data_IF_870388140933
#
_entry.id   IF_870388140933
#
_cell.length_a   1.000
_cell.length_b   1.000
_cell.length_c   1.000
_cell.angle_alpha   90.00
_cell.angle_beta   90.00
_cell.angle_gamma   90.00
#
_symmetry.space_group_name_H-M   'P 1'
#
loop_
_entity.id
_entity.type
_entity.pdbx_description
1 polymer ?
#
# COMPACT_ATOMS: atom_id res chain seq x y z
N UNK A 1 -8.45 -4.07 10.85
CA UNK A 1 -7.59 -3.15 11.53
C UNK A 1 -7.73 -2.48 13.03
N UNK A 2 -8.85 -2.36 13.16
CA UNK A 2 -9.21 -1.91 15.03
C UNK A 2 -8.69 -2.31 15.57
N UNK A 3 -8.91 -3.61 15.99
CA UNK A 3 -8.32 -4.44 17.42
C UNK A 3 -6.91 -4.51 17.25
N UNK A 4 -5.95 -4.83 16.06
CA UNK A 4 -4.51 -4.74 15.99
C UNK A 4 -3.99 -3.29 16.30
N UNK A 5 -4.75 -2.61 16.05
CA UNK A 5 -4.28 -1.09 16.57
C UNK A 5 -4.41 -0.76 17.99
N UNK A 6 -5.55 -1.22 18.53
CA UNK A 6 -5.88 -1.23 20.41
C UNK A 6 -4.72 -1.84 20.57
N UNK A 7 -4.47 -3.29 20.29
CA UNK A 7 -3.45 -4.04 21.09
C UNK A 7 -2.14 -3.39 20.61
N UNK A 8 -1.56 -2.53 20.13
CA UNK A 8 -0.74 -1.91 19.82
C UNK A 8 -0.36 -0.58 20.59
N UNK A 9 -1.21 0.11 20.53
CA UNK A 9 -1.90 1.37 21.33
C UNK A 9 -1.68 0.94 23.27
N UNK A 10 -2.20 -0.04 23.37
CA UNK A 10 -2.33 -0.79 25.06
C UNK A 10 -0.93 -1.18 25.42
N UNK A 11 0.02 -1.55 23.76
CA UNK A 11 1.75 -1.76 24.02
C UNK A 11 2.42 -0.73 24.69
N UNK A 12 2.24 0.33 24.06
CA UNK A 12 2.17 1.64 24.08
C UNK A 12 2.13 2.28 25.36
N UNK A 13 1.20 2.18 26.26
CA UNK A 13 0.57 2.94 27.09
C UNK A 13 1.19 1.86 28.37
N UNK A 14 1.52 0.47 28.06
CA UNK A 14 2.15 0.01 29.30
C UNK A 14 3.73 0.31 29.42
N UNK A 15 4.12 0.21 28.23
CA UNK A 15 5.71 0.94 28.28
C UNK A 15 5.50 2.49 29.07
N UNK A 16 4.69 3.41 28.39
CA UNK A 16 4.45 4.28 29.57
C UNK A 16 3.84 4.55 31.08
N UNK A 17 3.91 3.15 31.08
CA UNK A 17 3.87 2.97 32.78
C UNK A 17 4.86 2.65 33.26
N UNK A 18 5.43 1.80 32.83
CA UNK A 18 7.50 1.73 33.03
C UNK A 18 7.80 2.87 33.25
N UNK A 19 7.43 3.09 32.08
CA UNK A 19 8.39 5.13 31.98
C UNK A 19 8.16 5.41 33.36
N UNK A 20 6.97 6.26 33.53
CA UNK A 20 6.49 6.99 34.65
C UNK A 20 6.76 6.16 36.32
N UNK A 21 7.11 5.21 36.38
CA UNK A 21 6.84 3.94 37.74
C UNK A 21 8.47 4.37 37.97
N UNK A 22 9.43 4.28 37.08
CA UNK A 22 11.05 3.99 37.08
C UNK A 22 11.39 5.58 36.91
N UNK A 23 10.60 6.77 36.50
CA UNK A 23 11.14 8.33 36.67
C UNK A 23 10.12 8.54 37.91
N UNK A 24 9.31 8.19 38.35
CA UNK A 24 8.96 8.51 40.08
C UNK A 24 10.31 7.79 40.70
N UNK A 25 10.54 6.49 41.12
CA UNK A 25 10.97 5.81 41.94
C UNK A 25 12.18 5.46 41.51
N UNK A 26 12.95 5.52 40.74
CA UNK A 26 14.64 5.17 40.96
C UNK A 26 15.15 6.48 40.13
N UNK A 27 16.17 6.60 41.31
CA UNK A 27 17.30 7.44 41.16
C UNK A 27 17.98 7.62 39.93
N UNK A 28 18.68 6.61 39.82
CA UNK A 28 19.35 6.60 38.20
C UNK A 28 18.59 6.73 37.02
N UNK A 29 17.30 5.76 36.89
CA UNK A 29 16.92 6.01 36.26
C UNK A 29 16.13 7.79 35.82
N UNK A 30 15.94 8.59 36.65
CA UNK A 30 15.90 10.14 36.86
C UNK A 30 16.81 10.51 36.23
N UNK A 31 18.40 10.16 36.62
CA UNK A 31 19.34 10.96 36.18
C UNK A 31 19.63 10.06 34.69
N UNK A 32 19.76 9.21 34.07
CA UNK A 32 19.41 9.36 32.84
C UNK A 32 18.40 9.55 31.92
N UNK A 33 17.48 10.05 32.17
CA UNK A 33 16.15 11.03 31.75
C UNK A 33 16.85 12.67 31.83
N UNK A 34 17.60 13.10 32.83
CA UNK A 34 17.65 14.32 32.57
C UNK A 34 19.05 14.59 31.81
N UNK A 35 19.65 13.20 31.73
CA UNK A 35 20.92 13.29 30.58
C UNK A 35 20.18 13.19 29.03
N UNK A 36 19.44 12.84 28.73
CA UNK A 36 18.70 12.56 27.55
C UNK A 36 17.38 13.54 27.33
N UNK A 37 17.69 14.85 28.32
CA UNK A 37 16.69 15.93 28.20
C UNK A 37 17.63 16.97 28.32
N UNK A 38 19.16 16.69 28.34
CA UNK A 38 20.44 18.17 28.80
C UNK A 38 20.15 18.67 27.17
N UNK A 39 21.02 19.72 27.34
CA UNK A 39 20.80 20.99 26.17
C UNK A 39 21.95 19.55 25.14
N UNK A 40 22.70 19.17 25.54
CA UNK A 40 23.43 17.98 24.74
C UNK A 40 22.74 17.33 24.22
N UNK A 41 22.15 16.03 24.35
CA UNK A 41 21.47 15.25 23.94
C UNK A 41 20.02 15.57 23.41
N UNK A 42 19.52 16.04 23.98
CA UNK A 42 17.82 16.23 23.59
C UNK A 42 17.61 16.93 21.88
N UNK A 43 18.43 17.75 21.45
CA UNK A 43 18.67 17.34 19.90
C UNK A 43 18.02 16.27 19.41
N UNK A 44 19.48 15.26 19.63
CA UNK A 44 19.83 13.74 19.27
C UNK A 44 18.44 13.33 19.47
N UNK A 45 18.09 12.94 20.43
CA UNK A 45 16.89 12.63 21.08
C UNK A 45 15.52 13.03 20.08
N UNK A 46 15.41 14.18 20.16
CA UNK A 46 14.48 14.96 19.26
C UNK A 46 14.40 14.18 17.65
N UNK A 47 15.28 14.48 17.21
CA UNK A 47 15.73 14.07 16.13
C UNK A 47 15.07 12.52 15.80
N UNK A 48 16.12 11.83 16.52
CA UNK A 48 15.63 10.28 16.57
C UNK A 48 13.87 9.92 16.82
N UNK A 49 13.41 10.59 17.84
CA UNK A 49 11.81 10.69 17.89
C UNK A 49 10.66 10.88 16.62
N UNK A 50 11.38 12.37 15.83
CA UNK A 50 10.72 12.36 14.67
C UNK A 50 10.68 11.05 13.59
N UNK A 51 11.84 10.08 13.88
CA UNK A 51 11.56 8.87 13.04
C UNK A 51 10.39 7.84 13.31
N UNK A 52 10.05 8.08 14.68
CA UNK A 52 9.07 7.23 15.10
C UNK A 52 7.54 7.87 14.65
N UNK A 53 7.31 9.48 14.48
CA UNK A 53 6.13 9.81 13.79
C UNK A 53 6.35 11.35 13.29
N UNK A 54 6.18 12.16 12.62
CA UNK A 54 5.87 13.26 12.17
C UNK A 54 5.45 13.23 11.03
N UNK A 55 4.35 14.29 10.93
CA UNK A 55 3.32 14.98 10.48
C UNK A 55 4.13 15.58 9.12
N UNK A 56 4.56 15.46 8.10
CA UNK A 56 4.93 16.57 6.83
C UNK A 56 6.09 15.55 6.26
N UNK A 57 6.45 15.77 4.87
CA UNK A 57 6.88 15.80 4.15
C UNK A 57 8.21 16.97 3.45
N UNK A 58 9.39 17.17 3.83
CA UNK A 58 9.82 17.80 3.86
C UNK A 58 10.80 18.15 1.94
N UNK A 59 11.06 18.85 1.83
CA UNK A 59 11.55 18.64 0.29
C UNK A 59 12.89 18.19 0.48
N UNK A 60 13.42 17.41 -1.07
CA UNK A 60 14.39 16.70 -1.25
C UNK A 60 15.61 17.34 -1.08
N UNK A 61 15.16 19.13 -0.82
CA UNK A 61 16.97 19.81 -0.82
C UNK A 61 17.01 20.58 0.76
N UNK A 62 16.27 19.97 1.77
CA UNK A 62 16.53 20.56 3.24
C UNK A 62 17.71 19.51 3.64
N UNK A 63 18.68 20.39 4.80
CA UNK A 63 19.73 20.23 5.45
C UNK A 63 18.80 19.06 6.08
N UNK A 64 17.70 19.15 6.93
CA UNK A 64 16.72 17.88 7.87
C UNK A 64 16.18 16.98 6.53
N UNK A 65 16.18 16.03 6.43
CA UNK A 65 15.57 15.03 5.41
C UNK A 65 14.43 14.47 6.20
N UNK A 66 13.65 15.36 6.47
CA UNK A 66 12.55 14.44 7.34
C UNK A 66 11.62 14.11 5.82
N UNK A 67 12.00 13.00 4.83
CA UNK A 67 11.85 12.52 3.33
C UNK A 67 10.41 11.12 3.77
N UNK A 68 10.02 11.09 4.96
CA UNK A 68 8.83 10.15 5.31
C UNK A 68 8.01 10.03 5.15
N UNK A 69 7.42 9.61 3.56
CA UNK A 69 6.10 9.35 3.31
C UNK A 69 5.41 7.70 4.60
N UNK A 70 6.52 7.15 5.10
CA UNK A 70 6.17 5.83 5.15
C UNK A 70 6.51 5.18 6.68
N UNK A 71 6.24 6.42 7.66
CA UNK A 71 5.85 6.01 9.01
C UNK A 71 4.46 5.10 9.28
N UNK A 72 3.40 5.58 8.89
CA UNK A 72 2.43 4.94 8.95
C UNK A 72 2.22 3.42 8.30
N UNK A 73 2.83 3.42 7.00
CA UNK A 73 3.24 2.23 6.35
C UNK A 73 4.20 1.17 6.88
N UNK A 74 5.18 1.71 8.17
CA UNK A 74 6.23 1.30 8.57
C UNK A 74 5.57 0.52 9.65
N UNK A 75 4.47 0.87 10.45
CA UNK A 75 3.90 0.13 11.17
C UNK A 75 2.67 -1.00 11.16
N UNK A 76 2.27 -0.74 9.82
CA UNK A 76 1.41 -1.69 9.42
C UNK A 76 1.70 -2.94 9.00
N UNK A 77 3.25 -2.63 8.03
CA UNK A 77 4.18 -3.88 7.56
C UNK A 77 4.80 -4.18 8.85
N UNK A 78 5.41 -3.66 10.49
CA UNK A 78 5.63 -4.44 11.35
C UNK A 78 4.72 -5.34 12.12
N UNK A 79 3.03 -4.97 11.43
CA UNK A 79 2.18 -5.51 11.97
C UNK A 79 2.26 -7.07 11.57
N UNK A 80 2.15 -6.84 9.80
CA UNK A 80 2.00 -7.75 8.79
C UNK A 80 3.29 -8.48 8.81
N UNK A 81 4.52 -8.16 8.43
CA UNK A 81 5.77 -8.61 7.93
C UNK A 81 6.50 -9.48 9.48
N UNK A 82 6.11 -8.68 10.54
CA UNK A 82 6.82 -9.54 11.90
C UNK A 82 5.47 -10.40 12.55
N UNK A 83 4.70 -9.50 13.57
CA UNK A 83 3.46 -10.33 14.35
C UNK A 83 2.57 -11.46 13.52
N UNK A 84 2.30 -11.07 12.13
CA UNK A 84 0.95 -11.66 11.89
C UNK A 84 1.72 -12.77 10.84
N UNK A 85 2.99 -12.48 10.60
CA UNK A 85 3.78 -13.59 9.62
C UNK A 85 4.29 -14.72 10.82
N UNK A 86 4.92 -14.12 11.98
CA UNK A 86 4.61 -15.53 12.82
C UNK A 86 3.63 -15.95 13.85
N UNK A 87 2.57 -15.55 13.31
CA UNK A 87 1.19 -16.43 13.84
C UNK A 87 0.88 -17.22 12.63
N UNK A 88 1.27 -16.52 11.24
CA UNK A 88 1.17 -17.42 9.95
C UNK A 88 1.75 -19.11 9.83
N UNK A 89 2.96 -18.56 10.26
CA UNK A 89 4.37 -19.86 10.56
C UNK A 89 3.51 -20.99 11.47
N UNK A 90 2.73 -21.11 12.17
CA UNK A 90 1.93 -22.05 13.16
C UNK A 90 1.40 -23.02 12.39
N UNK A 91 0.69 -23.37 11.86
CA UNK A 91 -0.13 -24.01 11.08
C UNK A 91 -0.70 -23.57 9.41
N UNK A 92 -1.07 -24.92 8.72
CA UNK A 92 -1.64 -24.35 7.06
C UNK A 92 -2.65 -23.69 7.30
N UNK A 93 -3.78 -23.65 8.33
CA UNK A 93 -5.10 -23.00 8.63
C UNK A 93 -4.80 -21.33 9.14
N UNK A 94 -3.64 -21.86 9.63
CA UNK A 94 -3.25 -19.77 10.35
C UNK A 94 -2.32 -19.03 9.02
N UNK A 95 -1.98 -20.03 8.02
CA UNK A 95 -1.53 -19.11 7.25
C UNK A 95 -2.70 -18.97 6.12
N UNK A 96 -3.66 -19.89 6.28
CA UNK A 96 -4.86 -19.18 5.49
C UNK A 96 -5.30 -17.85 5.94
N UNK A 97 -5.58 -17.89 7.16
CA UNK A 97 -5.92 -16.41 7.56
C UNK A 97 -5.34 -15.53 7.61
N UNK A 98 -4.16 -15.94 7.84
CA UNK A 98 -2.94 -14.72 7.17
C UNK A 98 -3.20 -14.06 5.95
N UNK A 99 -3.53 -14.88 4.67
CA UNK A 99 -3.65 -14.14 3.12
C UNK A 99 -5.04 -13.92 3.87
N UNK A 100 -6.04 -14.12 4.02
CA UNK A 100 -7.35 -13.02 4.63
C UNK A 100 -7.00 -12.01 4.83
N UNK A 101 -6.39 -12.23 5.81
CA UNK A 101 -5.94 -11.26 6.70
C UNK A 101 -5.45 -9.76 5.81
N UNK A 102 -4.34 -10.20 5.11
CA UNK A 102 -3.55 -9.39 4.20
C UNK A 102 -4.28 -8.44 3.28
N UNK A 103 -5.47 -9.67 2.57
CA UNK A 103 -6.08 -8.83 1.39
C UNK A 103 -7.23 -8.11 2.13
N UNK A 104 -7.56 -8.37 2.81
CA UNK A 104 -8.85 -7.33 3.39
C UNK A 104 -8.09 -5.96 4.31
N UNK A 105 -6.84 -6.63 4.51
CA UNK A 105 -6.16 -5.01 5.21
C UNK A 105 -5.57 -4.47 3.97
N UNK A 106 -5.06 -4.73 3.07
CA UNK A 106 -4.89 -4.70 1.30
C UNK A 106 -6.09 -3.58 0.86
N UNK A 107 -7.38 -4.17 0.88
CA UNK A 107 -8.66 -3.31 0.60
C UNK A 107 -8.93 -2.37 1.82
N UNK A 108 -8.50 -2.37 2.86
CA UNK A 108 -8.95 -1.00 3.92
C UNK A 108 -7.82 -0.04 3.75
N UNK A 109 -7.18 -0.47 2.66
CA UNK A 109 -5.77 0.85 2.47
C UNK A 109 -5.94 0.90 1.19
N UNK A 110 -6.29 0.38 0.32
CA UNK A 110 -6.79 1.39 -0.98
C UNK A 110 -8.07 2.20 -0.87
N UNK A 111 -8.96 1.84 0.62
CA UNK A 111 -9.88 2.57 0.55
C UNK A 111 -9.60 3.97 1.32
N UNK A 112 -8.29 4.03 2.03
CA UNK A 112 -7.87 5.26 2.74
C UNK A 112 -7.56 6.03 1.87
N UNK A 113 -6.96 6.33 0.39
CA UNK A 113 -7.15 6.56 -0.87
C UNK A 113 -8.07 7.19 -1.98
N UNK A 114 -9.00 6.56 -1.21
CA UNK A 114 -10.57 7.45 -1.28
C UNK A 114 -10.54 8.98 -1.24
N UNK A 115 -9.89 9.53 0.01
CA UNK A 115 -9.94 11.07 0.11
C UNK A 115 -9.36 11.83 -0.60
N UNK A 116 -8.40 11.50 -1.72
CA UNK A 116 -8.26 11.68 -2.97
C UNK A 116 -9.43 12.40 -3.89
N UNK A 117 -9.99 11.62 -3.56
CA UNK A 117 -11.39 11.93 -4.99
C UNK A 117 -13.25 12.18 -4.11
N UNK A 118 -12.89 12.12 -3.15
CA UNK A 118 -13.98 12.24 -2.29
C UNK A 118 -13.59 13.58 -1.01
N UNK A 119 -13.82 15.04 -1.30
CA UNK A 119 -13.91 15.71 -0.56
C UNK A 119 -14.12 16.09 1.04
N UNK A 120 -15.14 15.56 1.00
CA UNK A 120 -16.24 15.76 2.08
C UNK A 120 -15.47 14.55 3.21
N UNK A 121 -14.71 13.03 2.56
CA UNK A 121 -14.25 12.34 3.38
C UNK A 121 -12.66 12.65 4.00
N UNK A 122 -11.95 13.53 2.92
CA UNK A 122 -11.03 14.10 3.34
C UNK A 122 -11.21 15.08 4.53
N UNK A 123 -11.91 15.84 3.92
CA UNK A 123 -12.47 16.87 5.11
C UNK A 123 -12.61 16.10 6.56
N UNK A 124 -13.42 15.24 6.86
CA UNK A 124 -13.79 14.69 7.80
C UNK A 124 -12.22 14.07 8.60
N UNK A 125 -11.60 13.51 7.30
CA UNK A 125 -10.30 12.71 7.91
C UNK A 125 -9.29 13.90 9.38
N UNK A 126 -9.12 14.64 8.03
CA UNK A 126 -7.98 16.39 8.91
C UNK A 126 -8.81 16.86 9.54
N UNK A 127 -9.98 16.97 9.36
CA UNK A 127 -10.36 17.41 11.29
C UNK A 127 -9.99 15.94 12.21
N UNK A 128 -10.30 15.37 12.12
CA UNK A 128 -10.17 14.20 13.17
C UNK A 128 -8.58 13.87 13.16
N UNK A 129 -7.99 14.02 12.78
CA UNK A 129 -6.29 14.60 12.94
C UNK A 129 -5.94 15.16 14.12
N UNK A 130 -7.03 16.43 13.71
CA UNK A 130 -6.64 17.83 14.43
C UNK A 130 -7.14 17.71 15.69
N UNK A 131 -8.34 16.68 15.98
CA UNK A 131 -9.13 16.74 17.05
C UNK A 131 -8.10 15.85 18.03
N UNK A 132 -7.02 15.10 17.65
CA UNK A 132 -6.33 13.96 18.48
C UNK A 132 -4.77 13.81 18.53
N UNK A 133 -4.61 15.05 17.63
CA UNK A 133 -2.63 15.51 17.83
C UNK A 133 -2.68 16.67 17.46
N UNK A 134 -1.47 17.10 18.36
CA UNK A 134 -1.48 18.48 18.27
C UNK A 134 -0.97 18.63 17.08
N UNK A 135 -1.37 20.59 16.76
CA UNK A 135 -0.54 20.86 15.40
C UNK A 135 1.05 20.79 15.04
N UNK A 136 1.67 21.17 15.96
CA UNK A 136 3.11 21.16 16.35
C UNK A 136 3.57 19.89 15.71
N UNK A 137 2.87 18.81 16.03
CA UNK A 137 3.62 17.33 15.46
C UNK A 137 2.67 16.81 14.27
N UNK A 138 1.64 17.24 14.08
CA UNK A 138 0.77 17.56 12.54
C UNK A 138 1.20 18.18 11.45
N UNK A 139 1.68 19.21 11.83
CA UNK A 139 2.21 19.79 10.69
C UNK A 139 3.72 20.25 10.96
N UNK A 140 4.69 19.49 11.06
CA UNK A 140 5.78 19.98 10.90
C UNK A 140 6.39 20.56 9.59
N UNK A 141 6.12 20.81 8.45
CA UNK A 141 6.34 21.34 7.01
C UNK A 141 5.41 23.04 7.45
N UNK A 142 6.64 24.19 7.09
CA UNK A 142 5.96 25.66 7.02
C UNK A 142 5.15 25.16 6.16
N UNK A 143 3.68 25.49 6.26
CA UNK A 143 2.68 25.66 5.40
C UNK A 143 1.89 24.79 5.28
N UNK A 144 1.87 23.54 5.89
CA UNK A 144 1.14 22.33 5.98
C UNK A 144 -0.11 23.24 6.62
N UNK A 145 0.18 23.43 7.59
CA UNK A 145 -1.33 24.21 8.31
C UNK A 145 -2.24 24.86 7.25
N UNK A 146 -2.03 25.84 6.78
CA UNK A 146 -2.07 26.73 5.54
C UNK A 146 -3.34 25.38 4.48
N UNK A 147 -1.86 24.55 4.02
CA UNK A 147 -2.99 23.69 2.84
C UNK A 147 -3.61 23.21 3.72
N UNK A 148 -3.86 22.56 4.91
CA UNK A 148 -4.85 21.87 5.29
C UNK A 148 -6.04 22.57 5.67
N UNK A 149 -6.40 23.39 6.08
CA UNK A 149 -7.22 24.86 5.80
C UNK A 149 -7.71 24.85 4.20
N UNK A 150 -7.12 25.06 3.32
CA UNK A 150 -7.42 25.57 1.74
C UNK A 150 -8.37 24.06 1.24
N UNK A 151 -7.26 22.84 1.35
CA UNK A 151 -8.11 21.44 0.89
C UNK A 151 -9.06 20.99 1.60
N UNK A 152 -9.39 20.81 2.65
CA UNK A 152 -10.29 21.07 3.43
C UNK A 152 -12.28 21.77 2.94
N UNK A 153 -11.49 22.83 2.76
CA UNK A 153 -12.43 23.67 2.17
C UNK A 153 -12.81 23.68 0.87
N UNK A 154 -11.49 22.89 0.11
CA UNK A 154 -11.41 22.33 -1.77
C UNK A 154 -12.66 21.20 -1.81
N UNK A 155 -12.84 21.49 -3.43
CA UNK A 155 -13.58 20.64 -4.17
C UNK A 155 -13.37 19.73 -5.05
N UNK A 156 -11.41 20.20 -4.85
CA UNK A 156 -10.55 19.69 -6.18
C UNK A 156 -10.08 17.94 -5.73
N UNK A 157 -10.00 17.49 -6.71
CA UNK A 157 -10.26 15.81 -6.70
C UNK A 157 -8.87 15.85 -7.36
N UNK A 158 -8.11 14.25 -7.57
CA UNK A 158 -6.79 13.81 -8.09
C UNK A 158 -7.16 13.86 -9.89
N UNK A 159 -6.32 14.72 -10.60
CA UNK A 159 -5.73 14.36 -12.13
C UNK A 159 -6.70 15.56 -12.20
N UNK A 160 -6.77 15.87 -11.66
CA UNK A 160 -8.02 18.04 -11.98
C UNK A 160 -6.31 18.74 -11.83
N UNK A 161 -6.19 19.55 -12.68
CA UNK A 161 -5.25 20.82 -12.62
C UNK A 161 -4.60 21.64 -11.53
N UNK A 162 -5.57 21.60 -10.78
CA UNK A 162 -5.85 22.38 -9.36
C UNK A 162 -5.11 21.34 -8.43
N UNK A 163 -5.21 19.94 -8.93
CA UNK A 163 -4.20 19.20 -7.71
C UNK A 163 -2.67 18.89 -8.15
N UNK A 164 -2.33 19.52 -7.59
CA UNK A 164 -0.88 19.98 -7.49
C UNK A 164 -0.10 18.92 -6.80
N UNK A 165 1.28 18.84 -6.98
CA UNK A 165 2.00 17.94 -6.11
C UNK A 165 2.58 18.48 -4.61
N UNK A 166 2.20 19.46 -4.53
CA UNK A 166 2.12 20.15 -3.20
C UNK A 166 1.39 19.07 -2.27
N UNK A 167 -0.31 18.99 -3.13
CA UNK A 167 -1.19 18.22 -2.11
C UNK A 167 -0.94 16.87 -2.08
N UNK A 168 -0.70 16.47 -3.11
CA UNK A 168 -0.04 14.83 -3.57
C UNK A 168 0.90 14.54 -2.57
N UNK A 169 1.94 15.51 -1.93
CA UNK A 169 3.03 15.51 -0.88
C UNK A 169 2.46 15.36 0.45
N UNK A 170 1.16 16.15 0.50
CA UNK A 170 0.56 16.83 2.15
C UNK A 170 -0.25 15.17 2.28
N UNK A 171 -0.98 14.87 1.28
CA UNK A 171 -1.85 13.48 1.19
C UNK A 171 -0.76 12.72 1.97
N UNK A 172 -0.02 12.45 0.92
CA UNK A 172 0.62 10.78 0.97
C UNK A 172 1.47 10.89 2.91
N UNK A 173 1.96 12.26 3.61
CA UNK A 173 2.37 12.62 4.63
C UNK A 173 0.99 11.65 5.62
N UNK A 174 0.34 12.34 5.97
CA UNK A 174 -1.18 11.51 6.42
C UNK A 174 -1.65 9.87 6.32
N UNK A 175 -1.34 9.78 5.26
CA UNK A 175 -1.52 8.23 4.72
C UNK A 175 -0.43 7.08 4.96
N UNK A 176 -0.89 6.08 4.98
CA UNK A 176 -0.05 4.97 5.07
C UNK A 176 0.64 4.63 3.80
N UNK A 177 1.36 5.22 3.10
CA UNK A 177 2.05 5.42 1.70
C UNK A 177 1.07 4.63 0.52
N UNK A 178 0.47 5.90 -0.11
CA UNK A 178 -0.44 5.47 -1.16
C UNK A 178 0.28 4.05 -2.26
N UNK A 179 -0.51 3.37 -2.18
CA UNK A 179 -0.43 2.03 -3.29
C UNK A 179 1.13 1.53 -3.18
N UNK A 180 2.04 1.91 -2.21
CA UNK A 180 3.40 1.02 -2.07
C UNK A 180 2.74 0.35 -0.96
N UNK A 181 2.80 0.08 -0.01
CA UNK A 181 2.72 -0.50 1.22
C UNK A 181 1.59 -1.51 0.52
N UNK A 182 0.13 -1.16 0.08
CA UNK A 182 -0.72 -2.10 -0.48
C UNK A 182 0.21 -3.20 -1.37
N UNK A 183 0.81 -2.63 -2.14
CA UNK A 183 2.02 -3.51 -3.20
C UNK A 183 3.06 -4.51 -2.60
N UNK A 184 3.73 -4.13 -1.97
CA UNK A 184 4.54 -4.49 -0.91
C UNK A 184 4.09 -5.65 -0.18
N UNK A 185 3.05 -5.88 0.05
CA UNK A 185 2.27 -6.92 0.98
C UNK A 185 1.60 -7.64 0.24
N UNK A 186 1.21 -7.37 -0.73
CA UNK A 186 0.74 -8.37 -2.36
C UNK A 186 2.07 -9.23 -3.13
N UNK A 187 2.64 -8.36 -2.82
CA UNK A 187 4.00 -9.20 -3.66
C UNK A 187 4.21 -10.21 -2.40
N UNK A 188 4.76 -9.96 -0.78
CA UNK A 188 5.00 -10.94 -0.06
C UNK A 188 4.41 -11.87 0.13
N UNK A 189 3.00 -12.03 0.04
CA UNK A 189 2.15 -13.22 0.12
C UNK A 189 2.02 -14.23 -1.01
N UNK A 190 2.34 -13.30 -2.41
CA UNK A 190 2.36 -14.10 -3.73
C UNK A 190 3.51 -14.96 -3.53
N UNK A 191 5.14 -14.22 -2.57
CA UNK A 191 5.86 -15.04 -2.76
C UNK A 191 6.02 -16.10 -1.36
N UNK A 192 4.97 -16.65 -0.75
CA UNK A 192 4.91 -17.06 0.11
C UNK A 192 3.82 -18.34 -0.80
N UNK A 193 3.21 -17.79 -1.18
CA UNK A 193 2.22 -18.49 -2.21
C UNK A 193 2.93 -19.47 -2.73
N UNK A 194 3.55 -18.90 -3.87
CA UNK A 194 4.48 -19.79 -5.19
C UNK A 194 5.60 -20.53 -4.46
N UNK A 195 5.72 -20.19 -2.89
CA UNK A 195 6.66 -21.52 -2.68
C UNK A 195 8.19 -21.08 -3.42
N UNK A 196 8.36 -19.64 -3.40
CA UNK A 196 9.70 -19.51 -4.34
C UNK A 196 11.11 -19.48 -3.33
N UNK A 197 10.85 -19.88 -2.30
CA UNK A 197 12.23 -19.53 -1.48
C UNK A 197 11.95 -19.30 0.24
N UNK A 198 12.84 -19.47 0.60
CA UNK A 198 12.81 -18.41 2.37
C UNK A 198 13.01 -17.25 2.38
N UNK A 199 11.60 -16.61 2.44
CA UNK A 199 11.38 -15.06 2.30
C UNK A 199 11.69 -13.97 3.52
N UNK A 200 12.83 -13.51 3.32
CA UNK A 200 13.32 -12.35 4.42
C UNK A 200 12.64 -11.17 4.32
N UNK A 201 11.35 -10.53 4.84
CA UNK A 201 10.93 -9.27 4.56
C UNK A 201 11.90 -8.27 5.26
N UNK A 202 12.61 -7.43 4.00
CA UNK A 202 13.78 -5.97 4.98
C UNK A 202 12.64 -4.68 4.69
N UNK A 203 11.40 -4.57 4.63
CA UNK A 203 10.79 -3.64 4.31
C UNK A 203 10.44 -2.14 5.28
N UNK A 204 10.68 -2.50 6.77
CA UNK A 204 11.29 -1.90 8.34
C UNK A 204 12.72 -1.83 7.56
N UNK A 205 13.65 -2.13 7.58
CA UNK A 205 15.10 -1.92 7.38
C UNK A 205 15.38 -0.60 6.23
N UNK A 206 15.44 0.52 6.85
CA UNK A 206 16.39 1.33 5.45
C UNK A 206 17.66 1.78 5.37
N UNK A 207 18.65 1.35 6.35
CA UNK A 207 19.89 1.40 6.07
C UNK A 207 20.27 -0.29 6.97
N UNK A 208 21.22 -1.13 6.48
CA UNK A 208 22.35 -1.62 6.37
C UNK A 208 23.50 -1.19 6.65
N UNK A 209 24.16 -1.09 7.83
CA UNK A 209 25.23 -0.57 8.84
C UNK A 209 26.63 -1.76 8.10
N UNK A 210 27.70 -1.19 7.60
CA UNK A 210 27.89 -2.27 7.65
C UNK A 210 30.09 -1.39 7.56
N UNK A 211 31.03 -2.05 7.26
CA UNK A 211 32.40 -1.34 7.56
C UNK A 211 32.58 -0.01 7.23
N UNK A 212 31.83 0.31 5.92
CA UNK A 212 31.75 1.90 5.50
C UNK A 212 30.16 2.33 5.45
N UNK A 213 29.74 3.40 4.27
CA UNK A 213 28.64 4.34 4.25
C UNK A 213 27.48 3.06 4.58
N UNK A 214 26.34 2.87 4.99
CA UNK A 214 25.14 2.42 4.69
C UNK A 214 24.40 2.66 3.63
N UNK A 215 24.36 1.16 3.28
CA UNK A 215 23.36 0.52 1.98
C UNK A 215 21.91 0.56 2.51
N UNK A 216 21.46 1.40 1.53
CA UNK A 216 19.81 0.45 1.44
C UNK A 216 19.54 -1.07 0.68
N UNK A 217 18.80 -1.63 1.99
CA UNK A 217 18.67 -2.89 1.44
C UNK A 217 17.69 -3.00 0.43
N UNK A 218 17.16 -4.00 -0.67
CA UNK A 218 16.17 -4.30 -1.08
C UNK A 218 15.13 -4.41 -0.30
N UNK A 219 13.68 -4.50 -0.32
CA UNK A 219 12.52 -5.29 -0.32
C UNK A 219 12.17 -6.36 0.48
N UNK A 220 13.00 -7.03 -0.12
CA UNK A 220 12.48 -8.94 0.24
C UNK A 220 14.16 -8.92 -0.03
N UNK A 221 14.96 -10.27 0.84
CA UNK A 221 15.68 -11.54 0.37
C UNK A 221 14.95 -12.61 0.06
N UNK A 222 15.44 -13.53 -0.91
CA UNK A 222 15.21 -15.36 -1.08
C UNK A 222 15.96 -15.30 -1.09
N UNK A 223 16.06 -16.74 -0.07
CA UNK A 223 16.75 -17.55 0.03
C UNK A 223 16.21 -18.84 -0.83
N UNK A 224 17.04 -19.66 -2.15
CA UNK A 224 16.53 -20.62 -3.07
C UNK A 224 17.27 -21.59 -1.64
N UNK A 225 16.62 -23.38 -2.27
CA UNK A 225 17.30 -24.04 -1.66
C UNK A 225 18.65 -24.76 -2.24
N UNK A 226 18.89 -24.37 -3.78
CA UNK A 226 20.03 -24.29 -4.05
C UNK A 226 21.42 -23.34 -2.90
N UNK A 227 21.07 -22.77 -2.03
CA UNK A 227 21.76 -21.52 -1.27
C UNK A 227 22.13 -20.57 -2.29
N UNK A 228 21.59 -20.28 -3.21
CA UNK A 228 21.57 -18.37 -4.07
C UNK A 228 20.68 -17.52 -3.24
N UNK A 229 21.18 -16.29 -3.20
CA UNK A 229 20.43 -15.04 -2.56
C UNK A 229 19.91 -14.18 -3.81
N UNK A 230 18.82 -13.70 -3.30
CA UNK A 230 18.60 -12.82 -4.39
C UNK A 230 18.00 -11.77 -3.78
N UNK A 231 18.07 -10.41 -3.69
CA UNK A 231 17.44 -8.97 -3.92
C UNK A 231 15.93 -8.91 -4.74
N UNK A 232 15.15 -8.49 -4.03
CA UNK A 232 14.23 -7.81 -4.89
C UNK A 232 13.81 -6.85 -4.19
N UNK A 233 13.34 -5.83 -4.96
CA UNK A 233 12.93 -4.69 -5.18
C UNK A 233 11.35 -4.82 -5.69
N UNK A 234 10.72 -4.41 -5.10
CA UNK A 234 8.93 -3.85 -5.55
C UNK A 234 8.94 -2.50 -6.00
N UNK A 235 8.97 -2.68 -7.25
CA UNK A 235 8.52 -1.57 -8.42
C UNK A 235 9.85 -1.15 -8.94
N UNK A 236 9.41 -0.60 -10.19
CA UNK A 236 10.95 -0.28 -11.41
C UNK A 236 11.73 1.24 -10.95
N UNK A 237 11.15 1.55 -9.49
CA UNK A 237 11.91 3.02 -9.83
C UNK A 237 13.12 3.40 -9.07
N UNK A 238 13.48 2.46 -8.09
CA UNK A 238 14.64 2.51 -7.48
C UNK A 238 15.70 1.42 -8.17
N UNK A 239 16.27 1.39 -9.30
CA UNK A 239 17.26 0.91 -10.17
C UNK A 239 18.71 0.81 -9.52
N UNK A 240 19.41 2.14 -9.07
CA UNK A 240 20.53 2.75 -8.66
C UNK A 240 20.14 2.31 -7.32
N UNK A 241 19.65 2.03 -6.39
CA UNK A 241 20.03 1.58 -4.66
C UNK A 241 19.64 0.03 -4.96
N UNK A 242 19.46 -0.55 -5.83
CA UNK A 242 19.55 -1.97 -6.09
C UNK A 242 20.51 -2.47 -6.33
N UNK A 243 20.66 -1.43 -8.00
CA UNK A 243 22.50 -1.71 -8.36
C UNK A 243 23.68 -1.45 -7.21
N UNK A 244 23.24 -0.82 -6.31
CA UNK A 244 24.08 -0.25 -5.38
C UNK A 244 24.17 -1.19 -4.49
N UNK A 245 23.19 -2.13 -4.28
CA UNK A 245 23.23 -3.15 -3.29
C UNK A 245 24.39 -4.56 -3.41
N UNK A 246 23.27 -4.46 -4.65
CA UNK A 246 23.96 -5.59 -5.50
C UNK A 246 25.55 -5.63 -5.65
N UNK A 247 26.42 -4.36 -5.93
CA UNK A 247 27.74 -4.40 -6.43
C UNK A 247 28.26 -4.75 -4.61
N UNK A 248 27.57 -4.01 -3.19
CA UNK A 248 28.39 -4.08 -2.53
C UNK A 248 28.20 -5.17 -1.91
N UNK A 249 27.19 -6.36 -1.88
CA UNK A 249 27.17 -7.41 -1.52
C UNK A 249 27.29 -8.83 -1.89
N UNK A 250 27.68 -8.25 -3.34
CA UNK A 250 27.44 -9.41 -4.21
C UNK A 250 25.99 -10.53 -4.49
N UNK A 251 25.26 -9.63 -3.89
CA UNK A 251 23.81 -10.73 -4.08
C UNK A 251 23.20 -10.35 -5.37
N UNK A 252 22.73 -10.61 -6.37
CA UNK A 252 21.72 -10.33 -7.36
C UNK A 252 20.96 -9.88 -6.72
N UNK A 253 20.37 -8.43 -7.43
CA UNK A 253 18.94 -7.72 -7.07
C UNK A 253 18.33 -7.42 -8.35
N UNK A 254 17.10 -7.83 -8.66
CA UNK A 254 15.82 -7.42 -9.37
C UNK A 254 14.73 -6.64 -8.98
N UNK A 255 14.11 -5.83 -9.82
CA UNK A 255 12.89 -5.45 -9.54
C UNK A 255 11.93 -6.51 -10.01
N UNK A 256 10.61 -6.38 -9.15
CA UNK A 256 9.09 -7.43 -9.55
C UNK A 256 8.43 -6.02 -9.28
N UNK A 257 7.11 -6.23 -10.17
CA UNK A 257 5.83 -5.22 -9.98
C UNK A 257 4.69 -6.62 -9.92
N UNK A 258 3.68 -5.95 -9.71
CA UNK A 258 2.41 -6.39 -9.97
C UNK A 258 1.96 -6.43 -11.42
N UNK A 259 1.61 -7.55 -11.98
CA UNK A 259 1.03 -7.49 -13.15
C UNK A 259 -0.12 -6.78 -14.04
N UNK A 260 0.01 -5.93 -14.54
CA UNK A 260 -0.79 -4.76 -15.25
C UNK A 260 -1.04 -4.11 -14.67
N UNK A 261 0.48 -3.24 -13.64
CA UNK A 261 -0.41 -2.42 -12.75
C UNK A 261 -1.26 -2.43 -11.88
N UNK A 262 -1.71 -3.58 -10.92
CA UNK A 262 -2.85 -3.61 -10.08
C UNK A 262 -3.00 -2.94 -8.95
N UNK A 263 -4.63 -2.32 -8.56
CA UNK A 263 -4.70 -1.65 -8.01
C UNK A 263 -5.03 0.04 -8.85
N UNK A 264 -5.67 -0.75 -9.89
CA UNK A 264 -5.86 0.61 -11.04
C UNK A 264 -7.13 1.32 -10.25
N UNK A 265 -7.21 2.50 -10.24
CA UNK A 265 -8.14 3.49 -10.49
C UNK A 265 -9.26 3.51 -11.42
N UNK A 266 -10.71 2.88 -11.48
CA UNK A 266 -11.83 3.44 -11.76
C UNK A 266 -11.82 4.59 -12.48
N UNK A 267 -11.73 4.80 -13.83
CA UNK A 267 -12.08 6.25 -14.52
C UNK A 267 -12.81 6.89 -14.34
N UNK A 268 -14.01 6.07 -14.13
CA UNK A 268 -15.54 6.71 -13.90
C UNK A 268 -15.70 7.01 -12.51
N UNK A 269 -15.11 6.70 -11.42
CA UNK A 269 -15.31 7.00 -10.07
C UNK A 269 -14.33 7.56 -9.01
N UNK A 270 -13.20 7.08 -9.62
CA UNK A 270 -11.83 7.92 -9.20
C UNK A 270 -11.39 6.50 -7.98
N UNK A 271 -11.95 5.86 -7.85
CA UNK A 271 -11.48 5.26 -6.38
C UNK A 271 -10.47 3.59 -7.09
N UNK A 272 -10.13 3.33 -6.18
CA UNK A 272 -9.37 1.95 -6.34
C UNK A 272 -9.93 0.78 -6.51
N UNK A 273 -9.65 -0.44 -7.40
CA UNK A 273 -10.13 -1.68 -7.50
C UNK A 273 -9.93 -2.70 -6.62
N UNK A 274 -10.41 -2.96 -5.99
CA UNK A 274 -10.42 -3.91 -4.68
C UNK A 274 -10.94 -5.53 -4.66
N UNK A 275 -10.09 -6.40 -4.11
CA UNK A 275 -10.29 -7.87 -4.57
C UNK A 275 -11.43 -8.05 -3.74
N UNK A 276 -12.05 -9.16 -4.47
CA UNK A 276 -13.53 -9.71 -4.16
C UNK A 276 -12.78 -11.08 -2.79
N UNK A 277 -14.36 -11.03 -1.70
CA UNK A 277 -14.29 -12.02 -1.44
C UNK A 277 -14.27 -13.44 -1.91
N UNK A 278 -14.42 -13.89 -3.14
CA UNK A 278 -14.51 -14.69 -3.67
C UNK A 278 -13.23 -15.61 -4.02
N UNK A 279 -12.48 -14.31 -4.62
CA UNK A 279 -10.80 -14.09 -4.89
C UNK A 279 -10.30 -14.64 -3.86
N UNK A 280 -10.44 -14.07 -2.59
CA UNK A 280 -9.34 -14.03 -1.34
C UNK A 280 -9.57 -15.00 -0.80
N UNK A 281 -11.42 -15.96 -0.63
CA UNK A 281 -11.32 -17.16 -0.16
C UNK A 281 -10.50 -18.23 -1.38
N UNK A 282 -11.05 -18.36 -2.20
CA UNK A 282 -10.16 -19.17 -3.55
C UNK A 282 -8.12 -19.35 -3.30
N UNK A 283 -8.15 -18.11 -3.26
CA UNK A 283 -6.70 -17.50 -2.76
C UNK A 283 -6.29 -18.63 -1.72
N UNK A 284 -6.56 -18.32 -0.86
CA UNK A 284 -6.29 -18.27 0.67
C UNK A 284 -6.01 -19.96 0.90
N UNK A 285 -7.33 -20.23 0.18
CA UNK A 285 -7.37 -22.08 0.23
C UNK A 285 -6.78 -22.82 -0.58
N UNK A 286 -6.00 -22.00 -1.59
CA UNK A 286 -4.94 -22.58 -2.64
C UNK A 286 -5.87 -22.68 -4.36
N UNK A 287 -7.19 -22.81 -3.88
CA UNK A 287 -7.86 -23.30 -5.10
C UNK A 287 -8.18 -22.15 -6.07
N UNK A 288 -7.44 -21.04 -6.05
CA UNK A 288 -7.67 -20.24 -7.07
C UNK A 288 -7.25 -20.70 -8.49
N UNK A 289 -5.98 -21.39 -8.64
CA UNK A 289 -5.79 -21.62 -9.80
C UNK A 289 -6.81 -22.33 -10.62
N UNK A 290 -7.50 -23.03 -9.85
CA UNK A 290 -8.24 -23.95 -10.91
C UNK A 290 -9.82 -23.37 -11.02
N UNK A 291 -9.51 -22.01 -10.11
CA UNK A 291 -10.78 -21.63 -10.43
C UNK A 291 -10.81 -20.08 -11.53
N UNK A 292 -9.20 -20.14 -11.82
CA UNK A 292 -9.02 -19.23 -13.24
C UNK A 292 -9.38 -19.92 -14.83
N UNK A 293 -9.95 -19.26 -15.39
CA UNK A 293 -10.52 -19.71 -16.76
C UNK A 293 -9.47 -18.97 -17.50
N UNK A 294 -8.64 -19.40 -18.88
CA UNK A 294 -7.97 -19.18 -19.51
C UNK A 294 -9.04 -18.63 -21.08
N UNK A 295 -9.22 -17.55 -21.89
CA UNK A 295 -9.62 -16.85 -22.89
C UNK A 295 -8.47 -15.73 -23.28
N UNK A 296 -8.58 -15.81 -24.66
CA UNK A 296 -7.36 -15.26 -25.53
C UNK A 296 -6.39 -14.65 -25.00
N UNK A 297 -5.53 -15.98 -23.93
CA UNK A 297 -4.31 -16.34 -23.53
C UNK A 297 -4.33 -15.39 -21.98
N UNK A 298 -5.26 -14.85 -21.72
CA UNK A 298 -5.42 -14.33 -20.59
C UNK A 298 -6.03 -15.20 -19.41
N UNK A 299 -5.75 -15.52 -18.32
CA UNK A 299 -6.32 -16.12 -17.30
C UNK A 299 -7.30 -15.35 -16.13
N UNK A 300 -8.04 -15.31 -15.81
CA UNK A 300 -9.07 -13.86 -15.71
C UNK A 300 -10.00 -15.17 -14.68
N UNK A 301 -10.41 -14.96 -12.93
CA UNK A 301 -11.55 -14.88 -12.58
C UNK A 301 -13.24 -14.58 -13.08
N UNK A 302 -13.39 -14.94 -13.84
CA UNK A 302 -14.40 -14.54 -14.41
C UNK A 302 -15.96 -14.45 -13.33
N UNK A 303 -16.93 -13.02 -13.13
CA UNK A 303 -17.41 -13.04 -12.59
C UNK A 303 -19.04 -13.28 -13.15
N UNK A 304 -19.44 -13.72 -14.50
CA UNK A 304 -20.35 -14.13 -15.06
C UNK A 304 -21.12 -15.44 -14.11
N UNK A 305 -20.45 -15.86 -13.95
CA UNK A 305 -20.95 -17.64 -12.92
C UNK A 305 -21.04 -16.96 -11.33
N UNK A 306 -20.31 -16.03 -11.32
CA UNK A 306 -20.81 -15.50 -9.94
C UNK A 306 -22.00 -15.42 -9.20
N UNK A 307 -22.57 -15.86 -8.34
CA UNK A 307 -23.87 -15.48 -7.58
C UNK A 307 -23.95 -14.27 -7.18
N UNK A 308 -22.74 -13.58 -6.92
CA UNK A 308 -22.82 -12.15 -6.05
C UNK A 308 -22.74 -11.20 -7.35
N UNK A 309 -22.25 -11.36 -8.63
CA UNK A 309 -22.65 -10.57 -9.79
C UNK A 309 -23.62 -10.06 -10.35
N UNK A 310 -24.37 -10.24 -9.66
CA UNK A 310 -25.85 -9.84 -9.66
C UNK A 310 -26.50 -8.55 -11.26
N UNK A 311 -26.07 -8.92 -12.14
CA UNK A 311 -26.20 -8.54 -13.25
C UNK A 311 -25.19 -7.20 -13.42
N UNK A 312 -23.95 -7.53 -13.00
CA UNK A 312 -23.22 -6.29 -13.12
C UNK A 312 -22.79 -5.19 -11.74
N UNK A 313 -24.26 -5.58 -11.06
CA UNK A 313 -23.90 -5.19 -9.45
C UNK A 313 -22.77 -5.08 -8.78
N UNK A 314 -22.21 -6.16 -8.63
CA UNK A 314 -21.12 -6.51 -8.06
C UNK A 314 -19.93 -5.49 -8.08
N UNK A 315 -19.78 -4.88 -7.23
CA UNK A 315 -18.68 -3.54 -6.74
C UNK A 315 -17.29 -3.95 -7.13
N UNK A 316 -17.35 -4.92 -7.07
CA UNK A 316 -15.54 -6.13 -7.10
C UNK A 316 -15.74 -6.59 -8.31
N UNK A 317 -16.65 -6.40 -9.49
CA UNK A 317 -16.72 -6.94 -10.53
C UNK A 317 -15.57 -5.86 -11.55
N UNK A 318 -14.64 -6.68 -12.26
CA UNK A 318 -13.93 -5.20 -13.41
C UNK A 318 -14.41 -5.42 -14.93
N UNK A 319 -14.90 -4.59 -15.35
CA UNK A 319 -14.57 -4.35 -17.02
C UNK A 319 -13.25 -3.59 -17.31
N UNK A 320 -12.65 -4.65 -18.28
CA UNK A 320 -11.36 -3.87 -19.03
C UNK A 320 -11.98 -4.10 -20.47
N UNK A 321 -11.93 -2.40 -21.13
CA UNK A 321 -12.25 -2.23 -22.05
C UNK A 321 -12.64 -0.81 -22.54
N UNK A 322 -13.03 -0.26 -23.50
CA UNK A 322 -12.97 0.95 -23.92
C UNK A 322 -14.86 1.01 -23.54
N UNK A 323 -15.35 2.55 -22.84
CA UNK A 323 -16.43 2.73 -22.75
C UNK A 323 -16.27 4.70 -23.10
N UNK A 324 -17.58 4.57 -23.34
CA UNK A 324 -17.81 6.42 -23.82
C UNK A 324 -18.43 7.09 -22.10
N UNK A 325 -18.45 8.54 -23.10
CA UNK A 325 -18.79 9.06 -21.92
C UNK A 325 -17.47 10.20 -20.77
N UNK A 326 -17.69 10.30 -19.65
CA UNK A 326 -17.44 11.15 -18.92
C UNK A 326 -16.69 10.61 -17.81
N UNK A 327 -15.57 11.27 -17.68
CA UNK A 327 -14.57 10.49 -16.34
C UNK A 327 -14.96 11.25 -15.01
N UNK A 328 -14.81 10.95 -13.85
CA UNK A 328 -15.18 11.44 -12.46
C UNK A 328 -14.93 13.05 -12.51
N UNK A 329 -14.31 13.82 -13.31
CA UNK A 329 -13.66 14.72 -13.32
C UNK A 329 -14.61 15.61 -14.29
N UNK A 330 -15.96 14.84 -15.18
CA UNK A 330 -16.68 15.20 -16.53
C UNK A 330 -15.57 15.22 -17.48
N UNK A 331 -13.95 15.33 -17.37
CA UNK A 331 -13.32 15.55 -18.82
C UNK A 331 -14.10 13.87 -19.56
N UNK A 332 -13.93 14.13 -20.94
CA UNK A 332 -14.08 12.92 -21.74
C UNK A 332 -13.17 12.14 -21.67
N UNK A 333 -13.80 10.75 -21.96
CA UNK A 333 -12.86 9.53 -21.45
C UNK A 333 -12.13 9.21 -22.87
N UNK A 334 -10.86 8.82 -22.98
CA UNK A 334 -10.25 9.08 -24.08
C UNK A 334 -10.80 7.66 -24.69
N UNK A 335 -10.89 8.34 -26.31
CA UNK A 335 -11.53 7.10 -27.25
C UNK A 335 -10.15 5.95 -27.71
N UNK A 336 -9.23 5.51 -26.83
CA UNK A 336 -8.26 5.10 -27.52
C UNK A 336 -7.32 4.11 -26.89
N UNK A 337 -7.71 4.49 -25.46
CA UNK A 337 -6.89 3.55 -24.23
C UNK A 337 -8.13 2.37 -23.62
N UNK A 338 -7.97 1.00 -23.29
CA UNK A 338 -8.21 0.23 -22.86
C UNK A 338 -8.27 0.05 -21.57
N UNK A 339 -8.97 0.57 -20.49
CA UNK A 339 -9.17 0.74 -18.93
C UNK A 339 -10.10 0.08 -17.98
N UNK A 340 -9.23 -0.23 -17.04
CA UNK A 340 -10.22 -1.24 -16.03
C UNK A 340 -11.52 -0.01 -15.31
N UNK A 341 -12.44 -0.84 -15.20
CA UNK A 341 -13.11 0.25 -14.59
C UNK A 341 -14.51 -0.80 -13.86
N UNK A 342 -14.81 -0.43 -12.37
CA UNK A 342 -15.51 -1.28 -11.46
C UNK A 342 -17.19 -1.77 -12.44
N UNK A 343 -17.30 -2.96 -12.77
CA UNK A 343 -18.47 -2.98 -13.60
C UNK A 343 -19.81 -2.23 -13.12
N UNK A 344 -20.33 -2.19 -12.09
CA UNK A 344 -21.18 -0.82 -11.30
C UNK A 344 -21.31 0.34 -12.44
N UNK A 345 -20.09 1.06 -12.43
CA UNK A 345 -20.27 2.20 -12.75
C UNK A 345 -20.12 2.50 -14.52
N UNK A 346 -19.80 1.06 -15.30
CA UNK A 346 -20.09 0.99 -16.75
C UNK A 346 -21.45 0.61 -17.55
N UNK A 347 -21.65 -0.36 -16.31
CA UNK A 347 -22.79 -1.84 -17.15
C UNK A 347 -23.88 -1.47 -17.85
N UNK A 348 -23.99 0.14 -17.50
CA UNK A 348 -25.43 1.00 -18.33
C UNK A 348 -24.60 1.44 -19.55
N UNK A 349 -23.38 1.68 -19.73
CA UNK A 349 -22.62 2.10 -20.87
C UNK A 349 -22.67 2.10 -21.38
N UNK A 350 -22.02 2.48 -22.89
CA UNK A 350 -21.90 2.17 -24.40
C UNK A 350 -20.69 2.11 -24.48
N UNK A 351 -19.68 1.18 -25.52
CA UNK A 351 -18.69 1.02 -26.44
C UNK A 351 -19.14 0.93 -27.54
N UNK A 352 -18.26 1.29 -28.41
CA UNK A 352 -18.56 1.68 -30.14
C UNK A 352 -17.89 0.41 -30.64
N UNK A 353 -18.68 -0.18 -31.55
CA UNK A 353 -18.55 -1.33 -32.00
C UNK A 353 -18.42 -0.96 -33.81
N UNK A 354 -17.92 -1.12 -34.48
CA UNK A 354 -17.89 -0.29 -36.02
C UNK A 354 -18.58 0.53 -36.78
N UNK A 355 -18.12 1.81 -35.28
CA UNK A 355 -19.04 2.77 -35.52
C UNK A 355 -20.63 2.98 -34.48
N UNK A 356 -20.35 2.21 -33.94
CA UNK A 356 -22.15 1.59 -33.49
C UNK A 356 -22.38 1.50 -31.51
N UNK A 357 -22.87 2.15 -30.97
CA UNK A 357 -22.86 2.12 -29.77
C UNK A 357 -23.58 1.03 -29.46
N UNK A 358 -23.21 -0.08 -28.52
CA UNK A 358 -23.24 -1.26 -28.05
C UNK A 358 -23.07 -1.39 -26.48
N UNK A 359 -24.12 -1.64 -25.74
CA UNK A 359 -24.67 -1.74 -24.17
C UNK A 359 -23.01 -2.33 -23.87
N UNK A 360 -22.08 -2.44 -22.88
CA UNK A 360 -21.68 -2.73 -22.54
C UNK A 360 -21.99 -4.31 -21.35
N UNK A 361 -23.33 -4.48 -20.31
CA UNK A 361 -23.53 -5.26 -20.00
C UNK A 361 -23.71 -6.59 -21.05
N UNK A 362 -24.75 -6.23 -22.18
CA UNK A 362 -25.55 -7.03 -23.00
C UNK A 362 -24.41 -7.84 -23.56
N UNK A 363 -23.18 -6.83 -23.84
CA UNK A 363 -22.63 -7.30 -25.31
C UNK A 363 -21.16 -7.91 -24.91
N UNK A 364 -20.92 -7.69 -23.29
CA UNK A 364 -19.47 -7.99 -22.46
C UNK A 364 -19.88 -8.93 -21.15
N UNK A 365 -21.16 -9.68 -21.11
CA UNK A 365 -21.61 -10.11 -19.69
C UNK A 365 -20.19 -11.18 -19.21
N UNK A 366 -19.89 -11.76 -20.23
CA UNK A 366 -18.98 -13.14 -20.04
C UNK A 366 -17.21 -12.57 -20.05
N UNK A 367 -17.24 -11.16 -19.77
CA UNK A 367 -15.75 -10.61 -20.30
C UNK A 367 -15.64 -9.86 -18.24
N UNK A 368 -16.86 -9.82 -17.84
CA UNK A 368 -16.31 -9.10 -16.63
C UNK A 368 -15.63 -10.39 -15.65
N UNK A 369 -14.46 -9.59 -14.55
CA UNK A 369 -13.59 -10.74 -13.81
C UNK A 369 -13.52 -9.68 -12.74
N UNK A 370 -12.70 -10.99 -11.79
CA UNK A 370 -12.29 -9.85 -10.09
C UNK A 370 -10.64 -10.06 -10.65
N UNK A 371 -10.39 -8.68 -9.88
CA UNK A 371 -8.58 -8.41 -9.51
C UNK A 371 -8.27 -9.54 -9.39
N UNK A 372 -7.26 -10.02 -9.51
CA UNK A 372 -6.21 -11.30 -8.66
C UNK A 372 -4.88 -11.25 -8.91
N UNK A 373 -4.26 -11.57 -7.81
CA UNK A 373 -2.61 -11.42 -7.34
C UNK A 373 -2.09 -12.14 -8.77
N UNK A 374 -1.28 -11.20 -9.53
CA UNK A 374 -0.34 -11.77 -10.33
C UNK A 374 1.18 -10.82 -9.86
N UNK A 375 2.23 -11.01 -10.14
CA UNK A 375 3.66 -10.61 -10.15
C UNK A 375 4.50 -10.91 -11.71
N UNK A 376 4.67 -9.65 -11.96
CA UNK A 376 5.63 -9.94 -13.17
C UNK A 376 7.60 -9.90 -12.83
N UNK A 377 8.25 -10.58 -13.35
CA UNK A 377 9.81 -10.31 -12.98
C UNK A 377 10.25 -11.22 -12.06
N UNK A 378 9.39 -12.62 -11.87
CA UNK A 378 9.56 -13.43 -11.19
C UNK A 378 9.98 -15.12 -11.85
N UNK A 379 9.97 -14.67 -13.25
CA UNK A 379 10.42 -15.79 -14.16
C UNK A 379 11.57 -16.75 -14.24
N UNK A 380 12.81 -15.69 -13.61
CA UNK A 380 14.17 -16.02 -13.09
C UNK A 380 14.16 -17.06 -11.56
N UNK A 381 12.97 -16.98 -11.11
CA UNK A 381 13.17 -17.54 -9.67
C UNK A 381 12.34 -18.73 -9.66
N UNK A 382 10.92 -19.26 -10.39
CA UNK A 382 10.27 -20.38 -10.26
C UNK A 382 10.74 -21.14 -11.51
N UNK A 383 11.50 -21.20 -12.74
CA UNK A 383 11.99 -21.93 -13.39
C UNK A 383 13.00 -22.79 -13.18
N UNK A 384 13.88 -23.03 -12.03
CA UNK A 384 14.60 -23.80 -11.55
C UNK A 384 14.69 -24.49 -10.36
#
# INVERSE_FOLDING_TARGET
>A
MKQLLGRLKTSIQHLQCLDEVFSEHNIEYQRINDLLSSDEFNPIYEEIARELYAGGKTNSNSRVKLNRQMILGDIIEYIFSGRAYYYAAKSDEKLKNFYKLIFYSVNQMLLFDTITVNPRLRRAYIEKLEENITSVILYEKPGDEELARQIKNSEVKIWQDEWTSVIDDFIDSILPKTLGAPKELIVFIEFIRLKIGIIIPLLLIQRIFGYKNPIAPPDFLILQTNKEIYGIEVGYKKELQSREFSIRTSIPTFAVDLKNNMHNRCPKCGENILYCDVMIEKYSDGTLKDALVERNGERKLFCCECTYFNDGNCKFSIYFGWVEGQNFNGKPLDSKSNRHYHTCCVKDDNYLYRRSPKNILENHRNDFFAQIPEIDGIENLINK
#
